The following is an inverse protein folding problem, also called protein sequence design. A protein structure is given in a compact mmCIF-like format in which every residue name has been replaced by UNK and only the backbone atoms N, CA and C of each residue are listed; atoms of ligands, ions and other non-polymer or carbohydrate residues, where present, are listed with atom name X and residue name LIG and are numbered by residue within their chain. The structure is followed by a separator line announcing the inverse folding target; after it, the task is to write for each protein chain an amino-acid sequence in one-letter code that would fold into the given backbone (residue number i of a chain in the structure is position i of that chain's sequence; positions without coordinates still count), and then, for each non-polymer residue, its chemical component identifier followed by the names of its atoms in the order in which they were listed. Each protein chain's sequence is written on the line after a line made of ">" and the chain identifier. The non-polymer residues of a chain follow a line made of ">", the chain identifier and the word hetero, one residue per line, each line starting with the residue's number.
data_IF_025560761320
#
_entry.id   IF_025560761320
#
_cell.length_a   1.000
_cell.length_b   1.000
_cell.length_c   1.000
_cell.angle_alpha   90.00
_cell.angle_beta   90.00
_cell.angle_gamma   90.00
#
_symmetry.space_group_name_H-M   'P 1'
#
loop_
_entity.id
_entity.type
_entity.pdbx_description
1 polymer ?
#
# COMPACT_ATOMS: atom_id res chain seq x y z
N UNK A 1 20.06 19.43 106.96
CA UNK A 1 20.39 20.41 105.83
C UNK A 1 19.79 19.74 105.22
N UNK A 2 18.81 20.83 103.81
CA UNK A 2 18.33 20.54 102.57
C UNK A 2 19.64 20.22 102.08
N UNK A 3 18.89 19.47 100.34
CA UNK A 3 20.31 19.34 99.70
C UNK A 3 20.26 20.46 98.11
N UNK A 4 20.89 21.23 98.07
CA UNK A 4 20.51 21.93 97.07
C UNK A 4 20.37 21.57 95.56
N UNK A 5 19.12 22.13 94.83
CA UNK A 5 18.90 21.77 93.30
C UNK A 5 19.15 23.02 92.54
N UNK A 6 19.76 22.11 91.25
CA UNK A 6 20.42 23.01 90.75
C UNK A 6 19.63 22.78 89.60
N UNK A 7 19.61 23.53 88.18
CA UNK A 7 18.54 23.01 87.31
C UNK A 7 19.66 22.57 86.06
N UNK A 8 19.13 21.12 85.38
CA UNK A 8 20.19 21.02 84.01
C UNK A 8 19.48 21.09 83.04
N UNK A 9 20.94 22.29 82.54
CA UNK A 9 20.76 22.72 81.16
C UNK A 9 21.26 21.35 80.21
N UNK A 10 20.84 21.81 78.79
CA UNK A 10 21.40 20.70 77.88
C UNK A 10 22.56 19.70 77.62
N UNK A 11 23.30 20.40 78.81
CA UNK A 11 24.86 19.64 78.89
C UNK A 11 25.32 19.08 80.20
N UNK A 12 24.19 19.38 81.55
CA UNK A 12 24.76 19.54 82.90
C UNK A 12 24.17 20.63 83.43
N UNK A 13 24.79 20.81 85.01
CA UNK A 13 24.29 21.65 85.59
C UNK A 13 23.98 23.12 85.08
N UNK A 14 23.33 24.36 85.89
CA UNK A 14 23.84 25.43 85.08
C UNK A 14 24.82 26.25 86.38
N UNK A 15 26.36 26.31 85.61
CA UNK A 15 27.64 26.82 85.52
C UNK A 15 27.22 27.87 86.89
N UNK A 16 26.30 29.02 86.50
CA UNK A 16 26.29 30.47 87.22
C UNK A 16 25.56 29.93 88.59
N UNK A 17 24.53 28.58 88.64
CA UNK A 17 23.50 28.62 90.09
C UNK A 17 24.83 27.79 91.14
N UNK A 18 26.19 26.95 90.21
CA UNK A 18 27.07 25.88 90.92
C UNK A 18 28.47 27.51 91.44
N UNK A 19 28.84 28.28 90.40
CA UNK A 19 29.51 29.36 91.13
C UNK A 19 28.98 29.95 91.99
N UNK A 20 27.67 30.64 91.99
CA UNK A 20 27.20 31.33 93.34
C UNK A 20 27.18 30.73 94.38
N UNK A 21 26.89 29.37 94.30
CA UNK A 21 26.39 28.33 95.16
C UNK A 21 28.19 28.14 96.03
N UNK A 22 28.99 27.55 95.30
CA UNK A 22 30.46 27.31 95.86
C UNK A 22 30.98 28.86 97.01
N UNK A 23 31.04 30.03 95.84
CA UNK A 23 31.22 31.24 96.59
C UNK A 23 30.66 31.45 97.92
N UNK A 24 29.02 31.29 97.95
CA UNK A 24 28.72 31.11 99.16
C UNK A 24 28.82 30.16 100.28
N UNK A 25 29.15 28.97 100.18
CA UNK A 25 29.19 28.13 100.83
C UNK A 25 31.01 28.51 101.34
N UNK A 26 31.55 29.03 100.72
CA UNK A 26 33.06 29.16 100.76
C UNK A 26 32.77 30.29 101.86
N UNK A 27 32.34 31.14 101.67
CA UNK A 27 32.18 32.42 103.06
C UNK A 27 31.08 31.90 104.18
N UNK A 28 30.13 31.00 104.13
CA UNK A 28 29.69 30.62 105.54
C UNK A 28 30.81 29.34 106.12
N UNK A 29 32.04 28.91 105.38
CA UNK A 29 32.95 27.68 106.21
C UNK A 29 33.69 28.71 106.42
N UNK A 30 34.12 29.72 105.99
CA UNK A 30 35.20 31.06 106.32
C UNK A 30 34.61 31.58 107.51
N UNK A 31 33.35 31.88 107.68
CA UNK A 31 32.77 32.13 109.40
C UNK A 31 32.60 31.36 110.09
N UNK A 32 32.20 30.36 109.84
CA UNK A 32 32.62 29.56 111.03
C UNK A 32 33.89 29.16 111.46
N UNK A 33 34.88 28.74 110.31
CA UNK A 33 35.79 28.91 110.87
C UNK A 33 36.55 29.74 111.98
N UNK A 34 36.34 31.31 111.49
CA UNK A 34 36.21 32.35 112.38
C UNK A 34 35.50 32.10 113.75
N UNK A 35 34.91 31.84 114.11
CA UNK A 35 33.67 31.64 115.26
C UNK A 35 34.18 30.46 116.24
N UNK A 36 34.76 29.34 115.10
CA UNK A 36 35.12 28.27 115.88
C UNK A 36 36.86 28.59 116.95
N UNK A 37 36.97 29.53 116.11
CA UNK A 37 38.81 29.69 116.55
C UNK A 37 38.44 30.82 117.80
N UNK A 38 37.59 32.13 117.57
CA UNK A 38 37.21 32.60 118.88
C UNK A 38 36.84 32.15 120.17
N UNK A 39 36.09 31.42 119.72
CA UNK A 39 35.55 30.30 120.78
C UNK A 39 36.92 29.32 121.42
N UNK A 40 37.65 28.89 120.89
CA UNK A 40 38.86 28.54 121.26
C UNK A 40 39.43 28.90 122.10
N UNK A 41 39.77 30.67 121.58
CA UNK A 41 40.56 31.51 122.18
C UNK A 41 39.69 31.88 123.42
N UNK A 42 38.92 31.69 123.77
CA UNK A 42 37.84 31.91 125.16
C UNK A 42 37.99 30.77 125.84
N UNK A 43 38.22 29.57 125.54
CA UNK A 43 38.08 28.01 126.52
C UNK A 43 39.96 28.47 126.97
N UNK A 44 40.41 28.85 125.99
CA UNK A 44 42.16 28.45 126.83
C UNK A 44 42.26 29.85 127.88
N UNK A 45 41.61 31.15 127.32
CA UNK A 45 41.51 32.20 128.54
C UNK A 45 40.88 31.71 130.19
N UNK A 46 39.87 31.15 129.54
CA UNK A 46 38.84 30.58 130.83
C UNK A 46 40.22 29.41 131.64
N UNK A 47 40.67 28.85 130.48
CA UNK A 47 41.86 27.87 131.50
C UNK A 47 43.12 28.15 132.24
N UNK A 48 43.26 29.32 131.74
CA UNK A 48 44.30 30.55 132.65
C UNK A 48 43.67 30.90 133.96
N UNK A 49 42.73 31.49 133.84
CA UNK A 49 42.06 32.79 134.90
C UNK A 49 41.69 31.01 136.16
N UNK A 50 41.42 29.76 135.65
CA UNK A 50 41.37 28.68 136.71
C UNK A 50 42.67 28.34 137.67
N UNK A 51 43.43 28.04 136.13
CA UNK A 51 44.93 28.05 136.70
C UNK A 51 45.29 28.76 138.09
N UNK A 52 45.08 30.36 137.66
CA UNK A 52 45.18 31.49 138.67
C UNK A 52 44.55 31.13 139.91
N UNK A 53 43.38 30.89 139.73
CA UNK A 53 42.50 30.47 140.87
C UNK A 53 42.96 29.85 141.70
N UNK A 54 43.60 28.16 141.12
CA UNK A 54 43.90 27.52 141.86
C UNK A 54 45.03 27.87 142.33
N UNK A 55 45.80 28.73 141.76
CA UNK A 55 47.40 29.39 142.80
C UNK A 55 46.67 30.21 144.32
N UNK A 56 46.01 30.97 143.66
CA UNK A 56 45.27 31.92 145.08
C UNK A 56 44.64 30.80 146.21
N UNK A 57 44.09 29.82 145.78
CA UNK A 57 43.55 29.18 146.91
C UNK A 57 44.70 28.42 148.24
N UNK A 58 45.49 27.93 146.83
CA UNK A 58 47.15 27.56 147.65
C UNK A 58 47.80 28.53 148.51
N UNK A 59 47.41 29.55 148.02
CA UNK A 59 48.48 30.82 149.10
C UNK A 59 48.26 30.86 149.92
N UNK A 60 46.53 30.86 149.72
CA UNK A 60 45.53 31.43 151.66
C UNK A 60 45.32 30.47 152.28
N UNK A 61 45.58 28.59 151.79
CA UNK A 61 46.07 27.58 153.01
C UNK A 61 47.18 27.91 153.22
N UNK A 62 48.35 28.35 153.23
CA UNK A 62 49.17 28.32 153.84
C UNK A 62 49.37 29.31 155.25
N UNK A 63 48.56 30.33 155.06
CA UNK A 63 48.59 31.41 156.35
C UNK A 63 48.08 31.38 157.73
N UNK A 64 47.95 30.67 158.64
CA UNK A 64 47.49 30.75 160.02
C UNK A 64 47.51 31.93 160.48
N UNK A 65 45.99 32.58 161.22
CA UNK A 65 46.25 33.77 161.91
C UNK A 65 45.87 33.36 163.14
N UNK A 66 46.69 33.94 164.22
CA UNK A 66 46.70 33.31 165.21
C UNK A 66 46.29 35.07 166.27
N UNK A 67 45.41 35.31 166.97
CA UNK A 67 44.99 36.28 168.05
C UNK A 67 44.54 36.01 169.03
N UNK A 68 45.16 36.33 170.40
CA UNK A 68 44.80 35.95 171.65
C UNK A 68 44.40 37.33 172.30
N UNK A 69 43.20 36.99 172.99
CA UNK A 69 42.10 37.81 173.59
C UNK A 69 42.69 38.07 175.41
N UNK A 70 43.55 39.43 175.34
CA UNK A 70 43.71 40.06 176.69
C UNK A 70 42.47 40.06 177.71
N UNK A 71 42.99 39.18 179.19
CA UNK A 71 41.77 38.58 180.45
C UNK A 71 41.30 40.47 180.90
N UNK A 72 39.96 40.24 180.47
CA UNK A 72 38.98 40.92 180.80
C UNK A 72 38.87 40.78 182.45
N UNK A 73 39.20 41.83 183.59
CA UNK A 73 39.19 41.24 185.05
C UNK A 73 38.60 42.52 185.61
N UNK A 74 39.68 43.49 185.72
CA UNK A 74 39.06 44.65 186.71
C UNK A 74 38.61 45.93 186.14
N UNK A 75 38.10 45.98 184.88
CA UNK A 75 37.42 46.93 184.18
C UNK A 75 35.93 47.25 184.54
N UNK A 76 35.63 46.63 185.48
CA UNK A 76 33.79 46.79 185.83
C UNK A 76 33.23 48.02 185.09
N UNK A 77 33.44 49.63 186.05
CA UNK A 77 32.70 50.15 185.92
C UNK A 77 32.86 51.40 184.44
N UNK A 78 34.03 50.97 184.36
CA UNK A 78 34.90 51.97 183.09
C UNK A 78 33.99 51.43 181.74
N UNK A 79 34.17 49.59 181.99
CA UNK A 79 33.74 48.76 180.64
C UNK A 79 32.45 48.92 180.69
N UNK A 80 31.40 49.13 181.63
CA UNK A 80 30.01 49.50 181.39
C UNK A 80 29.73 50.69 180.61
N UNK A 81 30.36 51.83 181.13
CA UNK A 81 30.34 52.76 180.48
C UNK A 81 30.56 53.11 178.92
N UNK A 82 32.13 52.46 178.63
CA UNK A 82 32.46 52.56 177.36
C UNK A 82 31.45 51.30 176.30
N UNK A 83 30.73 50.04 177.16
CA UNK A 83 29.69 49.37 176.59
C UNK A 83 28.29 50.37 176.05
N UNK A 84 27.81 50.73 177.28
CA UNK A 84 26.82 51.88 177.12
C UNK A 84 27.21 52.52 175.70
N UNK A 85 28.31 53.34 175.89
CA UNK A 85 28.57 54.41 174.57
C UNK A 85 28.49 53.68 173.38
N UNK A 86 28.77 52.74 173.74
CA UNK A 86 29.77 51.55 172.07
C UNK A 86 28.15 51.06 171.57
N UNK A 87 26.98 50.89 172.84
CA UNK A 87 25.99 50.08 172.55
C UNK A 87 24.80 51.02 171.68
N UNK A 88 25.54 52.39 172.06
CA UNK A 88 24.27 53.73 171.82
C UNK A 88 24.69 54.12 170.43
N UNK A 89 26.27 53.91 170.05
CA UNK A 89 26.49 53.92 168.86
C UNK A 89 26.51 52.78 167.78
N UNK A 90 26.62 51.63 168.47
CA UNK A 90 26.07 50.91 167.03
C UNK A 90 24.77 51.43 166.72
N UNK A 91 23.73 51.26 167.99
CA UNK A 91 22.27 51.83 167.34
C UNK A 91 22.34 52.41 166.78
N UNK A 92 22.97 53.51 166.84
CA UNK A 92 23.42 55.28 165.73
C UNK A 92 23.85 54.71 164.66
N UNK A 93 24.76 53.70 164.62
CA UNK A 93 25.45 52.66 163.08
C UNK A 93 24.13 52.06 161.91
N UNK A 94 23.64 51.19 163.24
CA UNK A 94 22.96 50.16 162.69
C UNK A 94 21.43 50.94 162.17
N UNK A 95 20.77 51.91 162.90
CA UNK A 95 19.92 53.04 162.25
C UNK A 95 20.22 53.72 160.78
N UNK A 96 21.11 54.46 161.36
CA UNK A 96 21.72 55.24 159.98
C UNK A 96 22.05 54.25 158.36
N UNK A 97 22.88 52.80 159.09
CA UNK A 97 23.05 51.95 157.48
C UNK A 97 22.00 51.38 157.34
N UNK A 98 20.76 51.20 158.13
CA UNK A 98 19.12 50.46 157.68
C UNK A 98 18.47 51.71 157.63
N UNK A 99 18.51 53.70 157.27
CA UNK A 99 18.24 54.19 156.69
C UNK A 99 19.03 53.84 155.24
N UNK A 100 20.43 54.31 155.33
CA UNK A 100 20.96 54.37 153.90
C UNK A 100 20.74 52.78 152.88
N UNK A 101 20.21 51.71 153.48
CA UNK A 101 20.02 50.40 152.47
C UNK A 101 18.56 50.60 152.38
N UNK A 102 17.33 51.15 152.85
CA UNK A 102 16.43 51.74 152.75
C UNK A 102 16.08 52.43 151.85
N UNK A 103 17.08 53.82 151.66
CA UNK A 103 17.42 54.97 150.57
C UNK A 103 17.66 54.06 148.88
N UNK A 104 18.64 53.47 149.76
CA UNK A 104 19.45 52.39 148.44
C UNK A 104 18.01 51.61 147.98
N UNK A 105 17.84 51.16 148.29
CA UNK A 105 16.31 49.81 147.83
C UNK A 105 15.44 50.65 147.10
N UNK A 106 14.79 52.19 147.94
CA UNK A 106 13.61 52.57 147.22
C UNK A 106 14.26 53.37 145.95
N UNK A 107 15.76 53.88 146.05
CA UNK A 107 16.68 54.25 144.59
C UNK A 107 16.76 53.02 143.43
N UNK A 108 16.79 51.70 144.04
CA UNK A 108 17.08 50.86 142.47
C UNK A 108 15.47 50.34 142.19
N UNK A 109 14.53 50.15 143.43
CA UNK A 109 12.93 49.95 142.57
C UNK A 109 12.72 50.83 142.31
N UNK A 110 12.40 52.22 142.34
CA UNK A 110 12.43 53.29 141.05
C UNK A 110 13.14 53.02 140.07
N UNK A 111 14.24 52.99 139.78
CA UNK A 111 15.16 52.73 138.93
C UNK A 111 14.83 51.04 138.01
N UNK A 112 14.06 50.30 138.48
CA UNK A 112 13.73 49.21 137.87
C UNK A 112 12.19 49.68 137.45
N UNK A 113 11.38 50.23 138.41
CA UNK A 113 10.10 50.31 137.68
C UNK A 113 10.22 51.43 136.50
N UNK A 114 11.44 52.85 136.58
CA UNK A 114 11.83 53.59 134.93
C UNK A 114 12.13 52.66 133.65
N UNK A 115 12.69 51.96 134.09
CA UNK A 115 13.35 50.65 133.78
C UNK A 115 12.79 49.71 132.46
N UNK A 116 11.51 49.07 133.82
CA UNK A 116 10.34 48.77 132.82
C UNK A 116 9.60 49.66 132.20
N UNK A 117 9.19 50.66 132.49
CA UNK A 117 8.31 51.80 132.27
C UNK A 117 9.10 51.86 130.29
N UNK A 118 10.36 52.13 130.40
CA UNK A 118 10.92 52.51 129.18
C UNK A 118 11.10 50.98 128.60
N UNK A 119 11.08 50.36 129.04
CA UNK A 119 11.49 48.53 127.98
C UNK A 119 9.71 48.90 127.45
N UNK A 120 8.73 48.80 128.57
CA UNK A 120 7.36 48.76 127.75
C UNK A 120 6.85 49.86 126.97
N UNK A 121 7.31 50.97 126.85
CA UNK A 121 7.22 52.27 125.88
C UNK A 121 7.64 51.61 124.64
N UNK A 122 8.97 51.29 124.81
CA UNK A 122 9.98 50.54 123.59
C UNK A 122 9.15 49.68 122.66
N UNK A 123 8.83 48.51 123.47
CA UNK A 123 7.61 47.58 122.95
C UNK A 123 6.67 48.17 122.08
N UNK A 124 5.60 49.04 122.87
CA UNK A 124 4.81 49.52 122.35
C UNK A 124 5.52 50.56 120.92
N UNK A 125 5.76 51.14 121.24
CA UNK A 125 6.37 52.22 120.18
C UNK A 125 7.18 50.96 118.89
N UNK A 126 7.54 49.86 118.85
CA UNK A 126 8.23 48.87 117.77
C UNK A 126 6.92 47.96 117.52
N UNK A 127 5.98 47.95 118.24
CA UNK A 127 4.69 47.03 117.92
C UNK A 127 4.23 47.87 116.92
N UNK A 128 3.65 49.38 116.87
CA UNK A 128 3.40 50.34 115.97
C UNK A 128 3.81 50.63 115.08
N UNK A 129 5.17 50.73 114.87
CA UNK A 129 5.72 50.53 113.76
C UNK A 129 5.86 49.38 113.03
N UNK A 130 5.87 47.92 113.67
CA UNK A 130 5.92 46.91 113.09
C UNK A 130 4.53 46.20 112.42
N UNK A 131 3.16 47.21 112.93
CA UNK A 131 1.82 47.46 112.56
C UNK A 131 1.71 48.57 110.86
N UNK A 132 2.57 49.15 111.58
CA UNK A 132 2.34 50.29 110.11
C UNK A 132 3.34 49.69 108.39
N UNK A 133 4.39 49.13 109.33
CA UNK A 133 4.77 48.53 107.86
C UNK A 133 4.30 47.40 107.19
N UNK A 134 3.84 46.28 108.04
CA UNK A 134 2.57 45.71 107.54
C UNK A 134 1.40 45.87 106.56
N UNK A 135 1.32 47.06 107.48
CA UNK A 135 -0.19 47.49 106.37
C UNK A 135 0.53 48.06 104.83
N UNK A 136 1.73 49.08 104.90
CA UNK A 136 2.24 49.49 104.09
C UNK A 136 2.29 48.71 103.02
N UNK A 137 3.21 47.13 103.37
CA UNK A 137 3.64 46.34 102.76
C UNK A 137 2.32 45.89 101.84
N UNK A 138 1.54 45.40 103.02
CA UNK A 138 -0.24 44.87 102.12
C UNK A 138 -0.61 45.75 101.27
N UNK A 139 -0.49 47.32 101.31
CA UNK A 139 -0.65 47.92 100.41
C UNK A 139 -0.59 48.18 98.98
N UNK A 140 1.62 48.18 99.71
CA UNK A 140 1.94 47.78 98.34
C UNK A 140 2.02 46.53 97.22
N UNK A 141 1.55 45.62 98.37
CA UNK A 141 1.40 44.52 97.23
C UNK A 141 -0.40 43.93 96.71
N UNK A 142 -1.04 44.56 97.39
CA UNK A 142 -2.77 45.31 96.49
C UNK A 142 -2.68 45.66 95.21
N UNK A 143 -1.65 46.89 95.71
CA UNK A 143 -1.57 47.77 94.21
C UNK A 143 -0.71 47.30 93.17
N UNK A 144 0.51 46.64 93.66
CA UNK A 144 0.97 45.34 92.65
C UNK A 144 0.43 44.41 92.10
N UNK A 145 -0.50 43.97 92.55
CA UNK A 145 -1.35 42.50 92.59
C UNK A 145 -2.98 43.65 91.14
N UNK A 146 -3.15 45.07 91.77
CA UNK A 146 -4.14 45.57 91.04
C UNK A 146 -3.60 45.99 89.73
N UNK A 147 -1.80 46.60 89.75
CA UNK A 147 -1.58 46.52 88.46
C UNK A 147 -1.16 45.46 88.05
N UNK A 148 -0.72 44.47 87.82
CA UNK A 148 -0.39 42.99 87.45
C UNK A 148 -1.66 42.12 87.08
N UNK A 149 -3.11 42.75 87.42
CA UNK A 149 -4.29 42.37 87.37
C UNK A 149 -4.56 42.90 85.69
N UNK A 150 -4.78 44.96 86.10
CA UNK A 150 -5.27 45.23 84.92
C UNK A 150 -4.19 45.03 83.71
N UNK A 151 -2.75 45.11 83.72
CA UNK A 151 -1.79 44.61 82.92
C UNK A 151 -1.98 43.58 82.07
N UNK A 152 -2.29 42.24 82.84
CA UNK A 152 -3.23 41.14 82.33
C UNK A 152 -3.91 41.20 81.74
N UNK A 153 -5.03 41.83 81.78
CA UNK A 153 -6.45 42.30 81.24
C UNK A 153 -6.18 42.97 79.91
N UNK A 154 -5.66 44.21 79.63
CA UNK A 154 -5.28 44.56 78.54
C UNK A 154 -4.15 43.91 77.82
N UNK A 155 -3.34 43.10 78.03
CA UNK A 155 -2.82 41.76 77.31
C UNK A 155 -3.92 40.58 76.99
N UNK A 156 -5.05 40.32 77.44
CA UNK A 156 -6.17 39.93 77.00
C UNK A 156 -6.89 40.15 75.66
N UNK A 157 -7.20 41.34 76.00
CA UNK A 157 -8.29 42.22 75.20
C UNK A 157 -7.48 42.63 73.84
N UNK A 158 -5.56 43.46 73.73
CA UNK A 158 -5.21 43.15 72.98
C UNK A 158 -4.38 41.64 72.17
N UNK A 159 -4.25 40.70 72.77
CA UNK A 159 -4.35 39.43 72.18
C UNK A 159 -5.75 38.98 71.56
N UNK A 160 -6.86 39.12 71.55
CA UNK A 160 -8.32 38.85 71.16
C UNK A 160 -8.81 39.53 70.32
N UNK A 161 -8.33 41.08 70.64
CA UNK A 161 -8.48 41.73 69.34
C UNK A 161 -7.23 41.74 68.10
N UNK A 162 -6.23 41.22 68.37
CA UNK A 162 -5.36 40.26 67.34
C UNK A 162 -5.83 38.96 66.74
N UNK A 163 -6.24 38.37 67.18
CA UNK A 163 -7.17 37.21 66.84
C UNK A 163 -8.06 37.46 66.16
N UNK A 164 -8.82 38.62 66.53
CA UNK A 164 -9.89 39.01 65.72
C UNK A 164 -9.49 39.79 64.43
N UNK A 165 -8.51 40.18 64.89
CA UNK A 165 -8.36 40.77 63.71
C UNK A 165 -7.68 40.18 62.21
N UNK A 166 -6.67 38.49 62.81
CA UNK A 166 -6.22 37.83 62.20
C UNK A 166 -7.31 36.71 61.35
N UNK A 167 -8.44 36.68 62.33
CA UNK A 167 -9.48 35.56 61.65
C UNK A 167 -10.41 36.58 60.65
N UNK A 168 -10.71 37.95 60.75
CA UNK A 168 -11.25 38.99 60.06
C UNK A 168 -10.67 38.84 57.92
N UNK A 169 -9.42 39.23 58.46
CA UNK A 169 -7.90 38.75 57.68
C UNK A 169 -8.15 36.87 56.97
N UNK A 170 -8.23 36.14 57.61
CA UNK A 170 -8.10 34.88 56.88
C UNK A 170 -9.56 35.00 56.25
N UNK A 171 -10.75 35.36 56.76
CA UNK A 171 -12.30 35.53 56.11
C UNK A 171 -12.61 35.55 54.99
N UNK A 172 -11.49 37.52 55.39
CA UNK A 172 -11.49 38.09 53.48
C UNK A 172 -11.16 37.41 52.48
N UNK A 173 -9.67 36.64 52.57
CA UNK A 173 -8.88 36.33 51.97
C UNK A 173 -8.86 35.04 51.50
N UNK A 174 -9.86 33.96 51.96
CA UNK A 174 -11.14 32.84 51.50
C UNK A 174 -12.11 33.43 50.94
N UNK A 175 -12.74 34.65 51.08
CA UNK A 175 -13.94 35.34 49.95
C UNK A 175 -12.88 35.79 48.98
N UNK A 176 -11.93 36.19 49.05
CA UNK A 176 -11.21 36.72 47.28
C UNK A 176 -10.66 35.78 46.83
N UNK A 177 -10.02 34.43 47.56
CA UNK A 177 -9.99 33.52 46.91
C UNK A 177 -11.15 32.96 46.14
N UNK A 178 -11.68 32.73 46.48
CA UNK A 178 -13.15 31.88 46.31
C UNK A 178 -13.63 32.45 45.32
N UNK A 179 -13.61 33.71 45.44
CA UNK A 179 -14.33 34.66 44.45
C UNK A 179 -13.55 34.48 43.04
N UNK A 180 -11.77 34.96 43.39
CA UNK A 180 -10.93 34.60 42.21
C UNK A 180 -10.91 32.89 41.17
N UNK A 181 -11.47 31.92 41.90
CA UNK A 181 -11.68 31.01 42.19
C UNK A 181 -12.64 30.30 41.01
N UNK A 182 -14.03 31.15 41.46
CA UNK A 182 -15.28 31.54 40.90
C UNK A 182 -15.21 32.17 39.10
N UNK A 183 -14.53 33.34 39.22
CA UNK A 183 -14.20 34.04 37.93
C UNK A 183 -13.12 33.00 37.20
N UNK A 184 -12.29 32.25 37.38
CA UNK A 184 -11.25 31.78 36.78
C UNK A 184 -12.08 30.39 36.17
N UNK A 185 -12.92 29.96 37.24
CA UNK A 185 -13.81 29.03 36.66
C UNK A 185 -15.21 29.11 35.31
N UNK A 186 -15.33 30.60 36.15
CA UNK A 186 -16.33 30.64 34.71
C UNK A 186 -15.58 31.43 33.31
N UNK A 187 -14.38 32.00 33.44
CA UNK A 187 -13.41 32.16 32.63
C UNK A 187 -13.16 30.67 31.30
N UNK A 188 -12.31 29.58 32.27
CA UNK A 188 -11.98 28.80 32.31
C UNK A 188 -13.13 28.17 31.26
N UNK A 189 -14.57 27.74 31.66
CA UNK A 189 -15.89 27.47 30.44
C UNK A 189 -16.36 28.05 29.42
N UNK A 190 -15.91 29.59 29.79
CA UNK A 190 -16.59 29.94 28.49
C UNK A 190 -15.35 30.24 27.29
N UNK A 191 -14.13 30.11 27.46
CA UNK A 191 -13.31 29.65 26.86
C UNK A 191 -12.89 28.66 26.68
N UNK A 192 -13.51 27.11 26.86
CA UNK A 192 -13.96 25.75 26.41
C UNK A 192 -14.68 25.97 25.30
N UNK A 193 -16.56 26.49 26.15
CA UNK A 193 -16.98 26.98 25.22
C UNK A 193 -17.10 27.23 23.20
N UNK A 194 -15.99 28.32 23.49
CA UNK A 194 -15.55 29.20 22.74
C UNK A 194 -15.12 28.07 21.70
N UNK A 195 -14.00 27.13 22.47
CA UNK A 195 -13.22 26.49 21.26
C UNK A 195 -14.15 25.73 21.18
N UNK A 196 -15.01 24.51 21.72
CA UNK A 196 -15.87 24.34 20.93
C UNK A 196 -16.43 24.27 19.88
N UNK A 197 -17.22 25.28 20.03
CA UNK A 197 -18.17 26.43 19.17
C UNK A 197 -17.29 27.04 17.62
N UNK A 198 -16.08 27.00 17.66
CA UNK A 198 -15.22 27.38 17.02
C UNK A 198 -14.68 25.69 16.48
N UNK A 199 -14.03 24.70 17.19
CA UNK A 199 -14.36 23.47 16.54
C UNK A 199 -14.93 22.71 15.94
N UNK A 200 -16.43 22.97 16.20
CA UNK A 200 -17.70 22.38 15.74
C UNK A 200 -17.97 22.85 14.39
N UNK A 201 -17.83 24.52 14.15
CA UNK A 201 -18.11 25.29 13.05
C UNK A 201 -16.83 24.72 12.08
N UNK A 202 -15.88 25.12 12.54
CA UNK A 202 -14.77 24.13 11.13
C UNK A 202 -14.76 22.69 11.11
N UNK A 203 -15.50 22.36 12.13
CA UNK A 203 -15.62 20.70 11.55
C UNK A 203 -17.08 20.97 10.38
N UNK A 204 -18.24 21.90 10.38
CA UNK A 204 -18.93 21.80 9.68
C UNK A 204 -18.84 22.63 8.83
N UNK A 205 -17.52 23.20 8.53
CA UNK A 205 -16.95 23.99 7.14
C UNK A 205 -16.61 23.24 6.44
N UNK A 206 -15.19 22.47 7.05
CA UNK A 206 -14.33 20.98 6.33
C UNK A 206 -15.28 20.10 5.58
N UNK A 207 -16.80 19.99 6.61
CA UNK A 207 -17.40 19.03 6.27
C UNK A 207 -19.06 19.05 4.73
N UNK A 208 -18.60 20.61 4.66
CA UNK A 208 -19.49 20.93 3.17
C UNK A 208 -18.75 21.57 2.27
N UNK A 209 -17.09 21.81 2.49
CA UNK A 209 -16.18 21.99 1.96
C UNK A 209 -15.89 20.66 0.73
N UNK A 210 -15.68 19.25 1.69
CA UNK A 210 -15.65 17.85 1.41
C UNK A 210 -16.78 17.33 0.30
N UNK A 211 -17.96 18.12 0.74
CA UNK A 211 -19.33 17.89 0.46
C UNK A 211 -19.35 18.12 -1.31
N UNK A 212 -19.09 19.40 -1.20
CA UNK A 212 -19.14 20.39 -2.69
C UNK A 212 -17.86 19.82 -3.46
N UNK A 213 -16.54 19.55 -3.04
CA UNK A 213 -15.62 18.83 -3.50
C UNK A 213 -15.78 17.50 -4.34
N UNK A 214 -16.50 16.68 -3.46
CA UNK A 214 -17.16 15.25 -3.80
C UNK A 214 -18.21 15.49 -5.25
N UNK A 215 -19.27 16.41 -5.08
CA UNK A 215 -20.38 16.60 -6.11
C UNK A 215 -19.69 17.34 -7.03
N UNK A 216 -18.49 18.20 -7.26
CA UNK A 216 -18.09 18.40 -8.12
C UNK A 216 -17.21 17.32 -9.19
N UNK A 217 -16.25 17.00 -8.35
CA UNK A 217 -15.66 15.54 -8.91
C UNK A 217 -16.87 14.55 -9.27
N UNK A 218 -18.24 14.28 -8.76
CA UNK A 218 -18.94 13.65 -9.44
C UNK A 218 -19.26 13.99 -10.73
N UNK A 219 -19.77 15.24 -10.47
CA UNK A 219 -20.27 15.99 -11.65
C UNK A 219 -19.18 15.70 -13.28
N UNK A 220 -18.15 15.66 -13.17
CA UNK A 220 -17.04 16.23 -14.19
C UNK A 220 -16.58 14.54 -14.39
N UNK A 221 -16.93 13.20 -13.30
CA UNK A 221 -16.92 11.86 -13.44
C UNK A 221 -17.78 11.87 -14.33
N UNK A 222 -19.08 12.41 -14.33
CA UNK A 222 -20.14 11.53 -15.47
C UNK A 222 -20.01 12.90 -16.69
N UNK A 223 -19.51 13.64 -16.69
CA UNK A 223 -19.22 14.62 -17.75
C UNK A 223 -18.45 13.98 -18.63
N UNK A 224 -17.23 13.34 -17.87
CA UNK A 224 -16.22 12.60 -18.21
C UNK A 224 -16.82 11.13 -19.44
N UNK A 225 -17.75 10.53 -18.19
CA UNK A 225 -18.20 9.42 -18.96
C UNK A 225 -19.68 9.46 -20.07
N UNK A 226 -19.89 10.78 -19.76
CA UNK A 226 -20.92 11.09 -21.30
C UNK A 226 -20.63 11.06 -22.13
N UNK A 227 -19.38 12.38 -22.26
CA UNK A 227 -18.62 12.52 -23.30
C UNK A 227 -17.92 11.44 -23.68
N UNK A 228 -17.13 10.66 -22.90
CA UNK A 228 -16.80 9.09 -23.47
C UNK A 228 -18.08 8.24 -24.08
N UNK A 229 -19.23 7.88 -23.32
CA UNK A 229 -19.90 7.22 -24.17
C UNK A 229 -20.31 7.74 -25.85
N UNK A 230 -20.36 9.48 -25.72
CA UNK A 230 -21.03 9.85 -26.91
C UNK A 230 -19.62 9.12 -28.28
N UNK A 231 -18.48 9.26 -27.87
CA UNK A 231 -17.51 9.04 -28.90
C UNK A 231 -17.32 7.43 -28.93
N UNK A 232 -17.94 6.69 -28.14
CA UNK A 232 -17.64 5.36 -28.35
C UNK A 232 -18.93 4.95 -29.52
N UNK A 233 -20.03 5.92 -29.23
CA UNK A 233 -21.25 5.77 -30.19
C UNK A 233 -20.72 6.21 -31.72
N UNK A 234 -20.19 7.68 -31.39
CA UNK A 234 -19.82 8.11 -32.75
C UNK A 234 -18.97 7.38 -33.67
N UNK A 235 -17.84 6.53 -33.32
CA UNK A 235 -16.74 5.75 -33.87
C UNK A 235 -17.21 4.27 -34.29
N UNK A 236 -18.39 3.94 -33.28
CA UNK A 236 -19.29 2.54 -33.65
C UNK A 236 -20.32 3.00 -34.78
N UNK A 237 -20.50 4.67 -34.92
CA UNK A 237 -21.69 4.84 -36.21
C UNK A 237 -20.37 5.07 -37.76
N UNK A 238 -19.46 4.99 -37.23
CA UNK A 238 -18.31 5.74 -37.98
C UNK A 238 -17.85 4.45 -38.78
N UNK A 239 -17.70 2.99 -37.67
CA UNK A 239 -16.83 2.11 -37.85
C UNK A 239 -18.17 1.23 -38.57
N UNK A 240 -19.60 1.18 -38.32
CA UNK A 240 -20.67 0.49 -39.34
C UNK A 240 -20.54 1.29 -40.65
N UNK A 241 -20.30 2.78 -40.87
CA UNK A 241 -20.57 3.15 -41.97
C UNK A 241 -19.29 2.83 -42.97
N UNK A 242 -17.90 2.38 -42.53
CA UNK A 242 -16.86 2.29 -43.28
C UNK A 242 -16.91 0.77 -43.73
N UNK A 243 -18.04 -0.27 -42.58
CA UNK A 243 -18.11 -1.78 -42.67
C UNK A 243 -19.12 -1.64 -43.96
N UNK A 244 -20.29 -0.88 -43.89
CA UNK A 244 -21.21 -1.13 -45.12
C UNK A 244 -20.62 -0.43 -46.61
N UNK A 245 -19.93 0.52 -46.44
CA UNK A 245 -18.87 0.86 -47.58
C UNK A 245 -18.28 0.11 -48.10
N UNK A 246 -17.42 -0.92 -47.44
CA UNK A 246 -16.08 -1.75 -47.68
C UNK A 246 -17.28 -3.02 -48.39
N UNK A 247 -18.38 -3.37 -47.70
CA UNK A 247 -19.19 -4.34 -48.53
C UNK A 247 -20.05 -3.96 -49.96
N UNK A 248 -20.03 -2.60 -50.05
CA UNK A 248 -21.05 -2.47 -50.95
C UNK A 248 -20.05 -1.92 -52.61
N UNK A 249 -18.78 -1.84 -51.89
CA UNK A 249 -17.88 -2.05 -52.94
C UNK A 249 -17.17 -3.15 -52.94
N UNK A 250 -17.16 -4.31 -52.17
CA UNK A 250 -16.68 -5.57 -52.56
C UNK A 250 -18.07 -6.16 -53.33
N UNK A 251 -19.42 -5.55 -53.06
CA UNK A 251 -20.38 -5.95 -53.78
C UNK A 251 -20.56 -5.56 -55.45
N UNK A 252 -19.94 -4.45 -55.50
CA UNK A 252 -19.89 -3.73 -56.85
C UNK A 252 -19.22 -4.33 -57.62
N UNK A 253 -17.40 -4.93 -57.04
CA UNK A 253 -16.59 -5.22 -57.40
C UNK A 253 -16.81 -6.44 -58.13
N UNK A 254 -18.13 -7.43 -57.07
CA UNK A 254 -18.42 -8.59 -57.45
C UNK A 254 -19.60 -8.33 -58.37
N UNK A 255 -20.19 -7.74 -59.01
CA UNK A 255 -21.03 -7.13 -60.05
C UNK A 255 -20.36 -6.77 -61.09
N UNK A 256 -18.90 -6.08 -60.85
CA UNK A 256 -18.27 -6.10 -61.83
C UNK A 256 -17.56 -7.63 -62.74
N UNK A 257 -17.06 -8.48 -61.52
CA UNK A 257 -16.40 -9.63 -62.25
C UNK A 257 -17.50 -10.79 -62.48
N UNK A 258 -19.00 -10.70 -61.75
CA UNK A 258 -20.09 -11.25 -62.41
C UNK A 258 -20.57 -10.66 -64.37
N UNK A 259 -20.41 -9.72 -64.46
CA UNK A 259 -20.39 -9.00 -65.93
C UNK A 259 -18.93 -9.02 -66.92
N UNK A 260 -18.24 -9.27 -66.39
CA UNK A 260 -17.28 -9.48 -66.80
C UNK A 260 -16.67 -11.31 -67.31
N UNK A 261 -17.77 -12.32 -66.50
CA UNK A 261 -17.72 -13.61 -66.73
C UNK A 261 -18.55 -13.69 -67.47
N UNK A 262 -19.85 -13.16 -67.54
CA UNK A 262 -21.00 -13.40 -68.27
C UNK A 262 -20.90 -12.64 -69.73
N UNK A 263 -19.95 -11.84 -70.20
CA UNK A 263 -19.05 -11.21 -71.22
C UNK A 263 -18.16 -12.62 -72.09
N UNK A 264 -17.47 -12.92 -70.83
CA UNK A 264 -16.74 -13.81 -71.26
C UNK A 264 -17.21 -15.28 -72.00
N UNK A 265 -18.28 -15.49 -70.80
CA UNK A 265 -19.37 -16.49 -71.69
C UNK A 265 -19.97 -16.55 -72.88
N UNK A 266 -20.17 -15.09 -73.09
CA UNK A 266 -21.02 -15.00 -74.04
C UNK A 266 -19.99 -15.10 -75.49
N UNK A 267 -18.50 -14.41 -75.08
CA UNK A 267 -17.99 -14.65 -75.81
C UNK A 267 -17.09 -16.10 -76.68
N UNK A 268 -16.89 -16.62 -75.27
CA UNK A 268 -17.05 -18.85 -75.68
C UNK A 268 -18.06 -19.01 -76.50
N UNK A 269 -19.35 -19.21 -76.10
CA UNK A 269 -20.08 -19.34 -77.09
C UNK A 269 -20.29 -18.93 -78.50
N UNK A 270 -20.31 -17.38 -78.56
CA UNK A 270 -19.81 -16.80 -79.83
C UNK A 270 -19.19 -17.75 -80.21
N UNK A 271 -17.72 -18.25 -80.19
CA UNK A 271 -17.00 -18.20 -80.61
C UNK A 271 -17.00 -20.25 -80.90
N UNK A 272 -17.76 -20.72 -79.68
CA UNK A 272 -18.27 -22.21 -80.12
C UNK A 272 -18.92 -22.38 -81.11
N UNK A 273 -20.50 -21.67 -81.53
CA UNK A 273 -21.03 -21.93 -82.61
C UNK A 273 -20.43 -21.06 -83.70
N UNK A 274 -19.28 -20.57 -83.80
CA UNK A 274 -18.33 -19.87 -85.05
C UNK A 274 -17.71 -21.13 -85.55
N UNK A 275 -17.32 -21.73 -84.12
CA UNK A 275 -16.48 -23.53 -84.63
C UNK A 275 -17.38 -24.43 -85.27
N UNK A 276 -18.73 -24.55 -84.35
CA UNK A 276 -19.95 -25.37 -85.04
C UNK A 276 -19.81 -24.90 -86.52
N UNK A 277 -19.86 -23.99 -87.06
CA UNK A 277 -20.66 -23.15 -88.33
C UNK A 277 -19.47 -23.48 -89.41
N UNK A 278 -17.89 -23.47 -89.11
CA UNK A 278 -16.66 -23.87 -89.57
C UNK A 278 -17.11 -25.39 -89.42
N UNK A 279 -17.24 -26.03 -88.78
CA UNK A 279 -17.26 -27.59 -88.57
C UNK A 279 -18.40 -28.37 -89.90
N UNK A 280 -19.41 -27.48 -89.76
CA UNK A 280 -20.58 -27.55 -90.68
C UNK A 280 -19.95 -27.39 -92.29
N UNK A 281 -19.59 -26.23 -92.24
CA UNK A 281 -18.97 -25.74 -93.69
C UNK A 281 -18.39 -26.34 -94.14
N UNK A 282 -16.72 -27.14 -93.52
CA UNK A 282 -15.58 -28.05 -93.49
C UNK A 282 -16.48 -29.46 -94.49
N UNK A 283 -17.59 -29.48 -92.93
CA UNK A 283 -18.15 -31.02 -93.42
C UNK A 283 -18.90 -30.71 -95.01
N UNK A 284 -19.38 -29.57 -95.54
CA UNK A 284 -20.14 -29.51 -96.69
C UNK A 284 -19.48 -29.53 -97.80
N UNK A 285 -17.93 -28.86 -97.58
CA UNK A 285 -16.82 -29.10 -98.49
C UNK A 285 -16.04 -30.04 -98.98
N UNK A 286 -16.15 -31.35 -97.89
CA UNK A 286 -16.06 -32.37 -98.38
C UNK A 286 -17.10 -33.46 -98.79
N UNK A 287 -18.00 -33.29 -98.58
CA UNK A 287 -19.13 -33.79 -99.13
C UNK A 287 -19.48 -33.27 -100.72
N UNK A 288 -19.20 -31.57 -101.08
CA UNK A 288 -19.10 -31.33 -102.25
C UNK A 288 -18.02 -32.01 -103.17
N UNK A 289 -16.56 -32.12 -102.19
CA UNK A 289 -15.50 -32.91 -102.89
C UNK A 289 -15.49 -34.36 -103.53
N UNK A 290 -16.32 -35.10 -102.62
CA UNK A 290 -16.52 -36.78 -102.33
C UNK A 290 -17.63 -36.53 -103.66
N UNK A 291 -18.88 -35.87 -103.99
CA UNK A 291 -19.61 -35.66 -105.01
C UNK A 291 -18.90 -35.11 -105.99
N UNK A 292 -18.16 -34.12 -106.18
CA UNK A 292 -16.91 -33.61 -107.35
C UNK A 292 -16.46 -34.78 -107.86
N UNK A 293 -15.62 -36.10 -106.93
CA UNK A 293 -14.87 -37.09 -107.73
C UNK A 293 -16.25 -38.36 -107.84
N UNK A 294 -17.10 -38.53 -107.56
CA UNK A 294 -18.21 -39.28 -108.07
C UNK A 294 -18.39 -38.75 -109.65
N UNK A 295 -18.93 -37.35 -109.51
CA UNK A 295 -19.34 -36.64 -111.14
C UNK A 295 -18.24 -37.33 -111.54
N UNK A 296 -17.25 -36.85 -111.45
CA UNK A 296 -15.37 -37.47 -112.33
C UNK A 296 -15.48 -38.61 -112.70
N UNK A 297 -15.58 -39.73 -111.59
CA UNK A 297 -15.76 -41.26 -112.03
C UNK A 297 -16.77 -41.67 -113.20
N UNK A 298 -18.06 -40.88 -112.85
CA UNK A 298 -19.75 -41.27 -113.98
C UNK A 298 -18.78 -40.61 -115.35
N UNK A 299 -18.13 -39.58 -115.82
CA UNK A 299 -17.58 -38.78 -117.08
C UNK A 299 -16.66 -39.84 -117.45
N UNK A 300 -15.27 -40.40 -116.77
CA UNK A 300 -14.81 -41.26 -117.00
C UNK A 300 -14.97 -42.39 -117.67
N UNK A 301 -16.17 -43.22 -117.11
CA UNK A 301 -16.63 -44.11 -117.18
C UNK A 301 -17.98 -43.90 -118.88
N UNK A 302 -18.52 -43.06 -118.67
CA UNK A 302 -18.92 -42.28 -120.00
C UNK A 302 -17.81 -42.16 -121.22
N UNK A 303 -16.85 -41.24 -121.12
CA UNK A 303 -15.45 -41.52 -121.84
C UNK A 303 -15.03 -42.86 -122.51
N UNK A 304 -15.32 -43.67 -121.43
CA UNK A 304 -15.30 -44.88 -121.93
C UNK A 304 -16.14 -45.51 -122.47
N UNK A 305 -17.26 -45.40 -122.34
CA UNK A 305 -18.56 -46.29 -123.10
C UNK A 305 -18.70 -46.08 -124.52
N UNK A 306 -17.81 -44.35 -124.57
CA UNK A 306 -18.20 -43.69 -125.95
C UNK A 306 -16.69 -44.14 -126.72
N UNK A 307 -15.82 -44.41 -126.62
CA UNK A 307 -14.51 -44.79 -126.83
C UNK A 307 -15.15 -46.57 -127.21
N UNK A 308 -15.47 -47.46 -126.94
CA UNK A 308 -16.01 -48.32 -127.21
C UNK A 308 -17.10 -48.64 -128.55
N UNK A 309 -18.02 -47.49 -128.66
CA UNK A 309 -18.73 -47.29 -129.57
C UNK A 309 -18.18 -47.32 -130.58
N UNK A 310 -17.09 -46.03 -130.74
CA UNK A 310 -16.14 -45.58 -131.58
C UNK A 310 -15.25 -46.52 -131.99
N UNK A 311 -15.08 -47.76 -131.46
CA UNK A 311 -14.00 -48.91 -132.00
C UNK A 311 -15.10 -50.09 -132.40
N UNK A 312 -16.31 -50.06 -131.91
CA UNK A 312 -17.37 -50.76 -133.19
C UNK A 312 -17.51 -50.98 -134.07
N UNK A 313 -18.16 -49.25 -134.31
CA UNK A 313 -18.69 -48.34 -135.57
C UNK A 313 -17.41 -48.28 -136.80
N UNK A 314 -16.16 -48.72 -136.21
CA UNK A 314 -15.01 -48.86 -137.14
C UNK A 314 -15.09 -50.45 -137.91
N UNK A 315 -15.38 -51.61 -137.01
CA UNK A 315 -15.07 -52.71 -137.52
C UNK A 315 -16.62 -52.61 -138.43
N UNK A 316 -18.11 -52.23 -137.76
CA UNK A 316 -19.05 -51.95 -138.49
C UNK A 316 -18.78 -51.29 -140.27
N UNK A 317 -18.40 -50.00 -140.55
CA UNK A 317 -17.94 -49.69 -141.72
C UNK A 317 -16.83 -50.33 -142.34
N UNK A 318 -15.63 -51.18 -142.19
CA UNK A 318 -14.76 -52.53 -142.47
C UNK A 318 -15.53 -53.62 -143.21
N UNK A 319 -16.37 -54.25 -142.47
CA UNK A 319 -17.42 -55.08 -143.51
C UNK A 319 -18.07 -54.46 -144.20
N UNK A 320 -18.65 -53.83 -144.43
CA UNK A 320 -19.44 -52.97 -145.44
C UNK A 320 -18.76 -52.59 -146.52
N UNK A 321 -17.33 -52.40 -146.07
CA UNK A 321 -16.40 -51.92 -147.26
C UNK A 321 -15.85 -53.19 -148.39
N UNK A 322 -15.58 -54.56 -147.53
CA UNK A 322 -15.51 -55.51 -147.94
C UNK A 322 -16.85 -56.24 -148.97
N UNK A 323 -17.93 -56.11 -148.39
CA UNK A 323 -19.37 -55.94 -149.47
C UNK A 323 -19.52 -55.62 -150.14
N UNK A 324 -18.86 -54.29 -150.37
CA UNK A 324 -19.12 -54.31 -151.46
C UNK A 324 -17.89 -54.41 -152.31
N UNK A 325 -16.35 -54.41 -152.68
CA UNK A 325 -15.89 -55.00 -153.31
C UNK A 325 -16.15 -56.19 -153.70
N UNK A 326 -16.63 -57.26 -152.72
CA UNK A 326 -17.29 -58.32 -153.40
C UNK A 326 -18.49 -58.65 -154.46
N UNK A 327 -19.32 -57.45 -153.92
CA UNK A 327 -20.56 -57.58 -155.01
C UNK A 327 -19.70 -56.81 -156.58
N UNK A 328 -18.96 -55.99 -156.36
CA UNK A 328 -18.17 -55.03 -157.41
C UNK A 328 -17.57 -56.40 -158.42
N UNK A 329 -16.72 -57.42 -157.98
CA UNK A 329 -15.98 -58.56 -158.65
C UNK A 329 -16.89 -59.35 -159.24
N UNK A 330 -18.28 -59.63 -158.84
CA UNK A 330 -18.84 -60.62 -158.73
C UNK A 330 -19.66 -59.98 -160.26
N UNK A 331 -19.80 -58.79 -160.53
CA UNK A 331 -20.47 -58.10 -161.90
C UNK A 331 -19.17 -57.76 -163.01
N UNK A 332 -18.33 -58.03 -163.12
CA UNK A 332 -17.13 -57.92 -164.32
C UNK A 332 -17.16 -59.85 -164.80
N UNK A 333 -16.90 -60.55 -163.91
CA UNK A 333 -17.40 -62.12 -164.26
C UNK A 333 -18.58 -62.31 -165.41
N UNK A 334 -20.11 -62.19 -164.67
CA UNK A 334 -21.12 -62.30 -165.07
C UNK A 334 -20.65 -61.47 -166.70
N UNK A 335 -20.31 -60.27 -166.82
CA UNK A 335 -20.64 -59.88 -168.41
C UNK A 335 -19.73 -60.41 -169.26
N UNK A 336 -18.23 -61.18 -168.83
CA UNK A 336 -17.62 -62.14 -169.43
C UNK A 336 -18.44 -63.67 -169.94
N UNK A 337 -19.25 -64.00 -168.98
CA UNK A 337 -19.82 -65.17 -169.68
C UNK A 337 -20.92 -64.70 -170.81
N UNK A 338 -21.72 -63.58 -170.59
CA UNK A 338 -22.42 -63.39 -171.66
C UNK A 338 -22.30 -63.57 -173.30
N UNK A 339 -20.90 -63.34 -172.89
CA UNK A 339 -19.80 -62.83 -174.69
C UNK A 339 -19.63 -64.28 -175.17
N UNK A 340 -19.85 -64.98 -174.42
CA UNK A 340 -18.99 -66.98 -175.12
C UNK A 340 -20.29 -67.27 -175.13
N UNK A 341 -21.71 -67.36 -174.62
CA UNK A 341 -22.80 -67.83 -174.83
C UNK A 341 -23.01 -67.64 -176.52
N UNK A 342 -23.04 -66.41 -176.90
CA UNK A 342 -23.40 -66.09 -178.20
C UNK A 342 -22.29 -66.87 -179.21
N UNK A 343 -21.34 -66.64 -179.07
CA UNK A 343 -20.16 -67.68 -180.02
C UNK A 343 -20.47 -69.35 -180.21
N UNK A 344 -21.21 -69.89 -179.36
CA UNK A 344 -22.01 -71.65 -179.45
C UNK A 344 -23.07 -71.26 -180.10
N UNK A 345 -24.36 -71.01 -180.34
CA UNK A 345 -25.64 -71.02 -180.68
C UNK A 345 -25.33 -70.70 -182.03
N UNK A 346 -24.35 -70.12 -182.95
CA UNK A 346 -23.91 -69.67 -184.07
C UNK A 346 -23.53 -70.84 -184.62
N UNK A 347 -23.23 -71.76 -184.20
CA UNK A 347 -22.66 -73.04 -184.64
C UNK A 347 -23.29 -74.44 -184.54
N UNK A 348 -24.43 -74.24 -184.03
CA UNK A 348 -25.16 -75.92 -184.26
C UNK A 348 -26.09 -76.11 -185.17
N UNK A 349 -26.79 -75.33 -185.34
CA UNK A 349 -27.72 -74.94 -186.30
C UNK A 349 -27.88 -75.67 -187.50
N UNK A 350 -26.34 -75.27 -187.87
CA UNK A 350 -26.27 -75.83 -189.54
C UNK A 350 -26.54 -77.57 -189.86
N UNK A 351 -26.29 -77.90 -188.34
CA UNK A 351 -25.54 -79.62 -188.10
C UNK A 351 -26.80 -80.47 -188.32
N UNK A 352 -28.35 -80.04 -188.07
CA UNK A 352 -29.22 -81.26 -187.77
C UNK A 352 -29.90 -82.04 -189.34
N UNK A 353 -29.88 -80.68 -189.93
CA UNK A 353 -30.70 -81.24 -191.54
C UNK A 353 -30.49 -82.60 -192.31
N UNK A 354 -29.52 -82.63 -192.18
CA UNK A 354 -29.00 -83.49 -193.46
C UNK A 354 -29.06 -84.92 -192.95
N UNK A 355 -29.62 -85.50 -191.65
CA UNK A 355 -29.22 -86.80 -191.20
C UNK A 355 -31.33 -87.87 -191.29
N UNK A 356 -32.07 -86.87 -192.04
CA UNK A 356 -33.23 -88.05 -191.32
C UNK A 356 -33.98 -88.85 -192.49
N UNK A 357 -32.80 -89.38 -193.66
CA UNK A 357 -33.43 -90.22 -194.67
C UNK A 357 -33.51 -91.11 -195.36
N UNK A 358 -32.80 -92.24 -193.84
CA UNK A 358 -32.13 -93.70 -194.44
C UNK A 358 -32.80 -94.49 -193.66
N UNK A 359 -33.62 -94.74 -192.56
CA UNK A 359 -33.35 -96.23 -191.80
C UNK A 359 -35.14 -96.74 -191.69
N UNK A 360 -35.38 -97.67 -192.50
CA UNK A 360 -36.65 -98.30 -192.29
C UNK A 360 -36.77 -99.61 -192.87
N UNK A 361 -35.97 -100.22 -193.77
CA UNK A 361 -36.05 -101.67 -194.25
C UNK A 361 -34.47 -102.26 -193.98
N UNK A 362 -34.92 -103.50 -192.53
CA UNK A 362 -33.84 -104.56 -192.95
C UNK A 362 -34.28 -105.50 -191.54
N UNK A 363 -33.71 -106.20 -191.62
CA UNK A 363 -34.86 -107.82 -190.78
C UNK A 363 -34.26 -108.23 -189.37
N UNK A 364 -35.03 -109.04 -188.63
CA UNK A 364 -34.66 -108.86 -187.44
C UNK A 364 -33.51 -109.48 -187.11
N UNK A 365 -32.94 -109.33 -185.94
CA UNK A 365 -32.53 -109.98 -184.99
C UNK A 365 -32.48 -109.30 -184.07
N UNK A 366 -33.17 -109.74 -182.45
CA UNK A 366 -33.65 -108.60 -181.69
C UNK A 366 -33.04 -108.32 -180.63
N UNK A 367 -32.68 -106.99 -180.64
CA UNK A 367 -32.62 -105.92 -179.36
C UNK A 367 -31.11 -105.12 -179.60
N UNK A 368 -31.20 -103.89 -179.33
CA UNK A 368 -30.88 -102.79 -179.15
C UNK A 368 -30.74 -102.39 -177.51
N UNK A 369 -29.68 -101.93 -176.92
CA UNK A 369 -28.56 -101.14 -176.68
C UNK A 369 -28.30 -100.12 -177.73
N UNK A 370 -27.53 -98.98 -177.08
CA UNK A 370 -26.48 -98.61 -175.87
C UNK A 370 -26.53 -97.50 -175.80
N UNK A 371 -25.56 -96.75 -174.39
CA UNK A 371 -25.60 -95.71 -174.65
C UNK A 371 -25.97 -94.79 -173.43
N UNK A 372 -25.78 -94.31 -171.93
CA UNK A 372 -24.20 -94.41 -171.64
C UNK A 372 -23.23 -93.98 -172.27
N UNK A 373 -22.73 -92.45 -171.00
CA UNK A 373 -21.79 -92.21 -170.16
C UNK A 373 -20.93 -91.48 -170.66
N UNK A 374 -19.43 -90.98 -170.18
CA UNK A 374 -19.09 -90.73 -169.11
C UNK A 374 -19.14 -89.42 -168.10
N UNK A 375 -18.47 -89.30 -167.24
CA UNK A 375 -18.46 -88.61 -166.11
C UNK A 375 -16.75 -88.11 -166.17
N UNK A 376 -16.59 -87.18 -165.78
CA UNK A 376 -15.03 -86.82 -164.63
C UNK A 376 -14.84 -85.58 -164.61
N UNK A 377 -14.32 -85.13 -163.03
CA UNK A 377 -13.53 -84.01 -162.57
C UNK A 377 -14.04 -82.94 -162.58
N UNK A 378 -13.52 -82.00 -161.70
CA UNK A 378 -12.97 -81.77 -160.27
C UNK A 378 -12.22 -80.47 -159.49
N UNK A 379 -11.52 -80.43 -158.16
CA UNK A 379 -10.75 -79.33 -157.88
C UNK A 379 -11.64 -77.48 -157.21
N UNK A 380 -10.90 -77.42 -156.16
CA UNK A 380 -10.04 -77.05 -155.38
C UNK A 380 -9.95 -76.03 -154.48
N UNK A 381 -9.31 -76.04 -153.31
CA UNK A 381 -8.27 -75.19 -152.63
C UNK A 381 -9.20 -73.83 -151.22
N UNK A 382 -8.18 -72.93 -150.80
CA UNK A 382 -7.45 -73.05 -149.61
C UNK A 382 -7.08 -71.69 -149.53
N UNK A 383 -6.36 -70.89 -148.18
CA UNK A 383 -5.75 -71.13 -147.17
C UNK A 383 -4.50 -69.80 -146.66
N UNK A 384 -4.33 -69.58 -145.16
CA UNK A 384 -4.49 -69.71 -143.89
C UNK A 384 -3.52 -68.69 -142.79
N UNK A 385 -3.70 -68.45 -141.60
CA UNK A 385 -2.76 -68.32 -140.53
C UNK A 385 -3.16 -66.51 -139.87
N UNK A 386 -2.45 -65.93 -139.16
CA UNK A 386 -1.88 -66.37 -137.99
C UNK A 386 -1.38 -65.25 -137.24
N UNK A 387 -1.34 -65.03 -135.47
CA UNK A 387 -0.33 -64.16 -134.27
C UNK A 387 -1.42 -63.02 -133.66
N UNK A 388 -0.94 -61.85 -133.27
CA UNK A 388 0.15 -62.36 -131.90
C UNK A 388 0.44 -60.43 -131.71
N UNK A 389 0.82 -59.53 -131.07
CA UNK A 389 1.21 -60.07 -129.09
C UNK A 389 1.42 -58.91 -128.09
N UNK A 390 1.17 -58.89 -126.70
CA UNK A 390 2.23 -58.10 -125.43
C UNK A 390 2.11 -56.72 -125.86
N UNK A 391 2.01 -56.32 -123.84
CA UNK A 391 2.62 -55.64 -123.01
C UNK A 391 3.20 -53.85 -122.92
N UNK A 392 2.57 -53.46 -121.56
CA UNK A 392 3.26 -53.02 -120.62
C UNK A 392 4.24 -51.42 -121.17
N UNK A 393 5.10 -50.68 -119.62
CA UNK A 393 4.67 -50.70 -118.72
C UNK A 393 5.43 -49.41 -117.83
N UNK A 394 5.12 -48.93 -116.34
CA UNK A 394 6.30 -48.38 -115.87
C UNK A 394 6.41 -46.46 -114.93
N UNK A 395 6.63 -45.99 -114.18
CA UNK A 395 6.85 -46.44 -112.50
C UNK A 395 7.55 -44.82 -111.67
N UNK A 396 7.36 -44.85 -110.21
CA UNK A 396 8.37 -43.97 -109.59
C UNK A 396 7.86 -42.39 -108.86
N UNK A 397 7.98 -41.87 -108.23
CA UNK A 397 8.53 -41.84 -106.43
C UNK A 397 8.34 -40.62 -105.77
N UNK A 398 8.45 -40.17 -104.50
CA UNK A 398 9.41 -39.73 -103.45
C UNK A 398 9.12 -39.37 -102.30
N UNK A 399 9.93 -38.92 -101.05
CA UNK A 399 9.59 -38.55 -99.87
C UNK A 399 11.06 -37.82 -98.98
N UNK A 400 11.19 -37.42 -97.63
CA UNK A 400 10.47 -37.02 -96.42
C UNK A 400 11.05 -35.74 -96.30
N UNK A 401 10.86 -35.01 -94.54
CA UNK A 401 10.72 -35.08 -93.00
C UNK A 401 11.04 -33.52 -92.24
N UNK A 402 10.63 -33.36 -90.95
CA UNK A 402 10.99 -33.89 -89.83
C UNK A 402 10.82 -32.41 -88.76
N UNK A 403 10.64 -32.28 -87.52
CA UNK A 403 10.40 -32.65 -86.00
C UNK A 403 9.99 -31.38 -84.75
N UNK A 404 10.72 -31.61 -83.56
CA UNK A 404 9.49 -31.40 -82.93
C UNK A 404 9.58 -30.25 -81.42
N UNK A 405 10.23 -30.27 -80.23
CA UNK A 405 9.50 -29.82 -78.95
C UNK A 405 10.37 -29.44 -77.45
N UNK A 406 9.59 -28.70 -76.42
CA UNK A 406 9.74 -28.92 -74.84
C UNK A 406 9.34 -27.42 -74.10
N UNK A 407 9.63 -27.40 -72.94
CA UNK A 407 9.18 -26.79 -71.75
C UNK A 407 10.00 -27.04 -70.51
N UNK A 408 9.62 -26.64 -68.66
CA UNK A 408 8.71 -25.98 -68.16
C UNK A 408 8.82 -25.79 -66.83
N UNK A 409 8.08 -25.62 -65.68
CA UNK A 409 7.82 -24.47 -64.42
C UNK A 409 8.52 -24.67 -62.96
N UNK A 410 8.91 -24.22 -62.11
CA UNK A 410 9.10 -24.50 -60.45
C UNK A 410 8.90 -23.02 -59.62
N UNK A 411 8.58 -23.56 -58.07
CA UNK A 411 7.97 -22.55 -57.39
C UNK A 411 8.34 -23.30 -55.47
N UNK A 412 8.30 -22.47 -54.51
CA UNK A 412 8.15 -22.25 -53.10
C UNK A 412 8.71 -21.37 -52.26
N UNK A 413 7.77 -20.87 -50.79
CA UNK A 413 8.30 -19.83 -50.01
C UNK A 413 8.47 -20.65 -48.65
N UNK A 414 8.26 -19.73 -47.22
CA UNK A 414 8.40 -19.97 -45.97
C UNK A 414 8.18 -18.93 -45.45
N UNK A 415 7.62 -18.81 -43.70
CA UNK A 415 7.66 -18.01 -42.77
C UNK A 415 7.63 -18.36 -41.37
N UNK A 416 8.22 -17.48 -40.87
CA UNK A 416 7.40 -17.59 -38.97
C UNK A 416 7.68 -15.87 -37.63
N UNK A 417 7.53 -15.99 -37.15
CA UNK A 417 7.78 -15.15 -35.78
C UNK A 417 7.40 -15.66 -34.65
N UNK A 418 8.46 -15.17 -33.55
CA UNK A 418 8.13 -14.81 -32.04
C UNK A 418 8.89 -13.85 -30.85
N UNK A 419 8.24 -13.33 -29.85
CA UNK A 419 8.64 -12.01 -29.47
C UNK A 419 10.05 -12.14 -28.14
N UNK A 420 9.20 -11.05 -27.30
CA UNK A 420 9.81 -9.99 -26.39
C UNK A 420 9.70 -10.75 -25.04
N UNK A 421 10.08 -10.50 -23.62
CA UNK A 421 10.23 -10.04 -22.31
C UNK A 421 10.33 -8.62 -21.31
N UNK A 422 9.89 -7.97 -20.65
CA UNK A 422 9.85 -6.76 -19.96
C UNK A 422 10.56 -6.81 -18.43
N UNK A 423 10.68 -6.15 -18.17
CA UNK A 423 11.47 -5.46 -16.26
C UNK A 423 10.09 -4.18 -15.53
N UNK A 424 10.78 -3.75 -14.52
CA UNK A 424 10.03 -2.87 -13.42
C UNK A 424 10.74 -1.88 -12.86
N UNK A 425 10.45 -1.21 -12.43
CA UNK A 425 11.05 -0.44 -11.63
C UNK A 425 10.29 -0.90 -9.73
N UNK A 426 11.52 -0.36 -8.51
CA UNK A 426 10.81 -0.34 -7.12
C UNK A 426 10.47 0.88 -6.80
N UNK A 427 9.89 1.06 -5.51
CA UNK A 427 9.14 2.26 -4.24
C UNK A 427 10.18 2.54 -3.53
N UNK A 428 9.92 3.41 -3.15
CA UNK A 428 11.46 3.97 -2.00
C UNK A 428 10.91 3.72 -0.47
N UNK A 429 11.94 3.76 0.54
CA UNK A 429 12.00 3.68 1.70
C UNK A 429 11.76 5.09 2.94
N UNK A 430 11.34 4.80 3.87
CA UNK A 430 10.34 5.76 5.18
C UNK A 430 11.77 5.40 5.52
N UNK A 431 12.40 6.75 6.55
CA UNK A 431 12.92 6.98 7.50
C UNK A 431 12.67 8.29 8.39
N UNK A 432 11.97 8.16 9.79
CA UNK A 432 11.67 8.98 11.11
C UNK A 432 12.95 9.18 11.65
N UNK A 433 13.36 10.37 12.31
CA UNK A 433 14.12 10.52 13.19
C UNK A 433 13.80 11.79 14.04
N UNK A 434 13.04 11.10 15.02
CA UNK A 434 12.67 12.31 16.52
C UNK A 434 13.71 12.98 16.86
N UNK A 435 13.87 14.41 17.33
CA UNK A 435 14.80 14.89 17.66
C UNK A 435 14.44 16.30 18.76
N UNK A 436 14.25 16.09 19.91
CA UNK A 436 13.60 17.17 21.04
C UNK A 436 14.90 17.83 22.36
N UNK A 437 14.98 19.13 21.31
CA UNK A 437 15.60 20.06 22.39
C UNK A 437 14.39 20.71 23.52
N UNK A 438 14.91 20.52 24.63
CA UNK A 438 14.60 21.50 25.91
C UNK A 438 15.91 22.50 26.13
N UNK A 439 15.07 23.95 25.75
CA UNK A 439 15.97 25.09 26.25
C UNK A 439 15.24 25.78 27.14
N UNK A 440 15.49 25.78 28.33
CA UNK A 440 15.48 26.87 29.72
C UNK A 440 16.55 27.46 30.29
N UNK A 441 16.55 28.89 29.66
CA UNK A 441 17.55 29.76 30.59
C UNK A 441 16.61 30.76 30.04
#
# INVERSE_FOLDING_TARGET
>A
MSRPRFDLVMRGYDKRQVDQFVLRTDSELSMLTAEREQSREQLQSMAAQLQQLQAELTELRKRPVQMEQASFRDLGPMVDQILALAEKQAAQITTTAGERAASRQAEAENVLIEAREQATRILSDLEVELAGRRTEEEKAYEQRQAVAQSELEELRELADQSRAENAAARDRAEQEANRLNEQNAQQLEQARAQLQRETEAGRTQMHQELATERADIEREIEERRTSASQKIVALHAEAQQQAVEVLQRVDAEAAAHRQELAMVEQEIDARQQALARLRTELDSAQQRLVQSHQERAATDDEVSQLRQRLVEARQDLATELNRLNEARQSADDAERHAKDVRARVQREAKRVAERAAAAVLAAAAAGPETGEYPQVALSRASAARTGEQTSQPQARDTAPDAEKPTSDNGHGPDDTRSPIPVQREPQPQDVATENVATGTE
#
